data_IF_741275806298
#
_entry.id   IF_741275806298
#
_cell.length_a   1.000
_cell.length_b   1.000
_cell.length_c   1.000
_cell.angle_alpha   90.00
_cell.angle_beta   90.00
_cell.angle_gamma   90.00
#
_symmetry.space_group_name_H-M   'P 1'
#
loop_
_entity.id
_entity.type
_entity.pdbx_description
1 polymer ?
#
# COMPACT_ATOMS: atom_id res chain seq x y z
N UNK A 1 -50.27 -15.03 35.07
CA UNK A 1 -51.10 -16.04 34.72
C UNK A 1 -50.73 -16.53 33.28
N UNK A 2 -50.63 -17.62 33.78
CA UNK A 2 -49.95 -19.23 33.01
C UNK A 2 -50.88 -19.51 32.29
N UNK A 3 -50.97 -20.97 31.72
CA UNK A 3 -50.61 -20.95 30.67
C UNK A 3 -51.12 -21.78 29.48
N UNK A 4 -50.94 -21.83 28.30
CA UNK A 4 -51.22 -23.13 27.57
C UNK A 4 -50.48 -24.03 26.92
N UNK A 5 -50.51 -25.03 27.11
CA UNK A 5 -49.30 -26.61 26.40
C UNK A 5 -50.80 -27.27 25.52
N UNK A 6 -50.64 -27.79 24.07
CA UNK A 6 -51.04 -28.87 23.84
C UNK A 6 -50.10 -29.55 22.98
N UNK A 7 -49.75 -30.53 23.02
CA UNK A 7 -48.98 -32.07 22.28
C UNK A 7 -50.00 -33.05 22.20
N UNK A 8 -50.05 -34.23 21.41
CA UNK A 8 -49.12 -35.05 20.48
C UNK A 8 -49.98 -35.64 19.23
N UNK A 9 -49.29 -36.23 18.85
CA UNK A 9 -49.86 -37.72 18.32
C UNK A 9 -49.69 -38.04 16.70
N UNK A 10 -48.83 -38.87 16.45
CA UNK A 10 -48.82 -39.97 16.89
C UNK A 10 -48.85 -41.63 15.32
N UNK A 11 -48.44 -41.77 14.83
CA UNK A 11 -48.51 -43.36 14.87
C UNK A 11 -48.04 -43.30 13.30
N UNK A 12 -47.12 -44.16 12.03
CA UNK A 12 -46.89 -45.41 12.74
C UNK A 12 -46.94 -46.18 11.38
N UNK A 13 -46.45 -47.00 10.64
CA UNK A 13 -46.62 -48.05 10.48
C UNK A 13 -45.85 -48.35 8.46
N UNK A 14 -44.77 -49.29 8.70
CA UNK A 14 -44.46 -49.74 7.83
C UNK A 14 -45.25 -51.42 7.56
N UNK A 15 -44.63 -51.62 6.65
CA UNK A 15 -44.08 -52.58 5.60
C UNK A 15 -45.06 -53.23 4.65
N UNK A 16 -44.44 -53.91 3.57
CA UNK A 16 -44.81 -55.11 2.59
C UNK A 16 -44.30 -54.93 0.95
N UNK A 17 -43.30 -55.56 1.10
CA UNK A 17 -42.81 -56.83 0.18
C UNK A 17 -43.23 -57.46 -1.63
N UNK A 18 -42.18 -57.64 -2.24
CA UNK A 18 -41.84 -58.89 -3.57
C UNK A 18 -42.78 -58.47 -4.30
N UNK A 19 -42.32 -57.97 -5.48
CA UNK A 19 -42.50 -59.31 -6.62
C UNK A 19 -41.25 -59.25 -7.56
N UNK A 20 -40.67 -59.90 -7.83
CA UNK A 20 -39.79 -60.37 -9.15
C UNK A 20 -40.38 -60.69 -10.31
N UNK A 21 -40.30 -60.08 -11.42
CA UNK A 21 -40.74 -60.31 -12.54
C UNK A 21 -39.06 -60.40 -13.39
N UNK A 22 -38.59 -61.91 -13.60
CA UNK A 22 -37.26 -62.02 -14.31
C UNK A 22 -37.94 -61.79 -15.76
N UNK A 23 -37.28 -61.24 -17.07
CA UNK A 23 -37.54 -61.04 -18.22
C UNK A 23 -36.13 -61.30 -18.81
N UNK A 24 -36.13 -62.20 -19.82
CA UNK A 24 -34.86 -62.68 -20.53
C UNK A 24 -34.84 -61.93 -21.52
N UNK A 25 -33.86 -61.09 -22.39
CA UNK A 25 -34.31 -61.11 -23.52
C UNK A 25 -32.78 -60.87 -23.99
N UNK A 26 -32.40 -61.55 -25.38
CA UNK A 26 -31.56 -62.17 -25.56
C UNK A 26 -30.44 -61.20 -26.62
N UNK A 27 -29.15 -61.05 -26.20
CA UNK A 27 -27.36 -60.90 -26.57
C UNK A 27 -27.61 -61.03 -28.27
N UNK A 28 -28.25 -59.83 -29.07
CA UNK A 28 -27.26 -59.55 -30.53
C UNK A 28 -25.99 -58.75 -30.36
N UNK A 29 -24.91 -59.59 -30.27
CA UNK A 29 -23.61 -59.32 -30.48
C UNK A 29 -23.45 -57.90 -31.93
N UNK A 30 -23.60 -57.14 -31.80
CA UNK A 30 -23.06 -56.39 -32.87
C UNK A 30 -21.73 -55.71 -32.90
N UNK A 31 -20.47 -56.57 -33.12
CA UNK A 31 -19.14 -56.07 -33.27
C UNK A 31 -18.87 -54.84 -33.84
N UNK A 32 -18.78 -53.36 -33.12
CA UNK A 32 -18.12 -52.44 -33.58
C UNK A 32 -17.27 -51.90 -33.23
N UNK A 33 -15.97 -51.98 -33.83
CA UNK A 33 -14.75 -51.68 -33.37
C UNK A 33 -14.91 -50.08 -32.84
N UNK A 34 -14.87 -50.20 -31.57
CA UNK A 34 -14.74 -48.78 -30.82
C UNK A 34 -13.33 -48.33 -30.78
N UNK A 35 -12.78 -47.19 -31.81
CA UNK A 35 -11.35 -46.55 -31.69
C UNK A 35 -11.72 -45.56 -30.25
N UNK A 36 -11.09 -46.07 -29.52
CA UNK A 36 -10.79 -45.02 -28.07
C UNK A 36 -9.73 -43.85 -28.82
N UNK A 37 -10.77 -42.70 -29.32
CA UNK A 37 -9.69 -41.48 -29.66
C UNK A 37 -9.30 -40.67 -27.67
N UNK A 38 -8.25 -40.90 -27.43
CA UNK A 38 -7.85 -40.23 -26.35
C UNK A 38 -7.85 -38.97 -26.63
N UNK A 39 -9.04 -38.09 -26.81
CA UNK A 39 -9.04 -36.70 -26.37
C UNK A 39 -9.33 -35.94 -25.25
N UNK A 40 -8.22 -35.64 -24.75
CA UNK A 40 -8.28 -34.32 -23.51
C UNK A 40 -8.90 -33.36 -23.73
N UNK A 41 -10.08 -33.32 -23.14
CA UNK A 41 -10.52 -31.87 -23.34
C UNK A 41 -10.33 -30.46 -23.31
N UNK A 42 -9.88 -30.30 -24.29
CA UNK A 42 -9.40 -28.54 -24.09
C UNK A 42 -10.59 -27.95 -24.01
N UNK A 43 -10.58 -27.60 -22.67
CA UNK A 43 -11.59 -26.75 -22.51
C UNK A 43 -11.91 -25.69 -23.43
N UNK A 44 -12.61 -25.12 -24.54
CA UNK A 44 -12.90 -24.35 -25.23
C UNK A 44 -12.80 -22.59 -24.22
N UNK A 45 -12.11 -21.91 -24.74
CA UNK A 45 -11.60 -20.90 -23.74
C UNK A 45 -13.30 -20.30 -24.22
N UNK A 46 -13.69 -19.49 -23.14
CA UNK A 46 -14.55 -18.53 -23.28
C UNK A 46 -14.15 -17.34 -24.54
N UNK A 47 -15.02 -16.49 -25.15
CA UNK A 47 -14.71 -15.82 -25.86
C UNK A 47 -13.70 -15.22 -25.56
N UNK A 48 -12.68 -14.79 -26.55
CA UNK A 48 -11.28 -14.32 -26.18
C UNK A 48 -11.57 -13.13 -26.21
N UNK A 49 -11.14 -12.26 -24.59
CA UNK A 49 -11.45 -11.19 -24.42
C UNK A 49 -11.59 -9.93 -25.27
N UNK A 50 -12.50 -9.22 -25.55
CA UNK A 50 -12.76 -7.80 -26.49
C UNK A 50 -11.86 -7.25 -26.13
N UNK A 51 -10.71 -7.41 -27.84
CA UNK A 51 -9.62 -6.23 -27.64
C UNK A 51 -10.30 -4.77 -27.90
N UNK A 52 -9.50 -3.86 -27.08
CA UNK A 52 -10.03 -2.38 -26.66
C UNK A 52 -9.65 -1.76 -28.64
N UNK A 53 -10.66 -1.03 -28.39
CA UNK A 53 -10.96 -0.17 -29.53
C UNK A 53 -10.09 1.22 -29.49
N UNK A 54 -9.06 2.09 -30.07
CA UNK A 54 -8.75 3.21 -29.26
C UNK A 54 -9.55 4.16 -30.39
N UNK A 55 -10.17 3.55 -31.18
CA UNK A 55 -10.89 5.12 -31.87
C UNK A 55 -12.12 5.21 -31.12
N UNK A 56 -12.43 4.84 -29.90
CA UNK A 56 -13.48 4.70 -28.95
C UNK A 56 -13.06 5.46 -27.97
N UNK A 57 -11.82 6.02 -27.72
CA UNK A 57 -11.38 6.48 -26.23
C UNK A 57 -11.27 7.74 -26.33
N UNK A 58 -12.35 8.22 -25.23
CA UNK A 58 -11.87 9.63 -24.99
C UNK A 58 -11.14 10.42 -24.20
N UNK A 59 -10.10 10.21 -24.08
CA UNK A 59 -8.82 11.00 -23.11
C UNK A 59 -8.82 12.18 -22.64
N UNK A 60 -9.70 13.17 -23.01
CA UNK A 60 -10.63 14.54 -22.51
C UNK A 60 -8.81 15.43 -22.84
N UNK A 61 -8.56 16.21 -22.37
CA UNK A 61 -7.35 16.73 -21.97
C UNK A 61 -5.83 16.29 -21.79
N UNK A 62 -6.20 14.93 -21.55
CA UNK A 62 -4.65 14.25 -20.77
C UNK A 62 -3.79 13.44 -22.18
N UNK A 63 -2.28 13.56 -21.92
CA UNK A 63 -1.75 13.17 -22.73
C UNK A 63 -1.88 12.04 -23.39
N UNK A 64 -1.54 12.01 -24.60
CA UNK A 64 -2.05 10.17 -25.63
C UNK A 64 -0.73 9.47 -25.67
N UNK A 65 0.45 10.57 -25.08
CA UNK A 65 1.52 9.95 -25.73
C UNK A 65 2.88 9.98 -24.78
N UNK A 66 3.60 9.06 -24.78
CA UNK A 66 4.53 9.26 -23.26
C UNK A 66 5.36 10.44 -23.47
N UNK A 67 5.84 10.73 -22.52
CA UNK A 67 6.58 12.07 -22.40
C UNK A 67 7.67 11.69 -22.88
N UNK A 68 8.90 12.41 -23.31
CA UNK A 68 10.38 12.13 -23.73
C UNK A 68 11.18 11.81 -22.05
N UNK A 69 12.32 11.38 -22.51
CA UNK A 69 13.00 10.38 -21.27
C UNK A 69 12.89 12.13 -20.37
N UNK A 70 13.00 11.64 -18.99
CA UNK A 70 12.91 12.72 -18.14
C UNK A 70 14.68 13.48 -17.79
N UNK A 71 15.42 12.95 -18.00
CA UNK A 71 16.83 12.87 -18.33
C UNK A 71 17.13 12.72 -16.32
N UNK A 72 17.92 13.77 -15.83
CA UNK A 72 18.10 13.52 -14.27
C UNK A 72 17.67 14.68 -13.54
N UNK A 73 17.29 14.38 -12.86
CA UNK A 73 16.76 15.99 -11.89
C UNK A 73 17.48 17.27 -12.06
N UNK A 74 15.78 18.15 -12.08
CA UNK A 74 16.85 19.72 -12.47
C UNK A 74 17.81 20.04 -11.26
N UNK A 75 17.88 19.68 -10.17
CA UNK A 75 18.68 20.39 -8.73
C UNK A 75 18.94 19.58 -7.71
N UNK A 76 19.61 20.17 -6.80
CA UNK A 76 19.51 19.10 -5.10
C UNK A 76 18.12 19.03 -4.46
N UNK A 77 17.53 19.61 -4.72
CA UNK A 77 16.12 19.46 -3.88
C UNK A 77 15.28 18.79 -4.61
N UNK A 78 15.46 18.84 -5.79
CA UNK A 78 14.59 17.56 -6.81
C UNK A 78 15.40 16.06 -6.52
N UNK A 79 17.12 16.15 -6.06
CA UNK A 79 17.76 15.14 -5.93
C UNK A 79 17.37 14.80 -4.70
N UNK A 80 17.25 15.56 -3.76
CA UNK A 80 17.07 14.93 -2.08
C UNK A 80 15.48 14.10 -2.22
N UNK A 81 14.88 15.36 -3.04
CA UNK A 81 13.25 14.31 -3.14
C UNK A 81 13.36 12.24 -3.97
N UNK A 82 14.04 12.19 -5.00
CA UNK A 82 14.32 10.87 -5.89
C UNK A 82 14.98 10.70 -4.90
N UNK A 83 15.60 10.56 -3.62
CA UNK A 83 17.06 10.33 -2.96
C UNK A 83 16.14 9.31 -1.84
N UNK A 84 15.10 10.41 -1.20
CA UNK A 84 13.83 10.25 -0.42
C UNK A 84 13.29 8.89 -0.53
N UNK A 85 12.47 8.85 -1.83
CA UNK A 85 11.72 8.22 -2.45
C UNK A 85 12.32 6.93 -3.06
N UNK A 86 13.74 6.50 -3.03
CA UNK A 86 14.59 5.56 -3.38
C UNK A 86 14.78 4.88 -1.84
N UNK A 87 14.63 5.70 -0.98
CA UNK A 87 14.92 5.15 0.75
C UNK A 87 13.80 4.51 1.07
N UNK A 88 12.43 4.46 0.23
CA UNK A 88 11.05 3.90 0.86
C UNK A 88 11.35 2.59 0.25
N UNK A 89 12.61 1.88 -0.62
CA UNK A 89 12.87 0.48 -0.60
C UNK A 89 13.56 -0.44 0.84
N UNK A 90 14.11 0.90 1.30
CA UNK A 90 15.19 0.03 2.87
C UNK A 90 14.64 0.47 3.81
N UNK A 91 13.15 1.09 3.92
CA UNK A 91 12.40 1.37 5.38
C UNK A 91 11.60 0.04 5.65
N UNK A 92 11.97 -0.44 6.67
CA UNK A 92 10.93 -1.36 7.44
C UNK A 92 9.52 -1.52 7.09
N UNK A 93 8.80 -1.83 6.45
CA UNK A 93 7.38 -1.46 7.05
C UNK A 93 6.83 -2.17 8.15
N UNK A 94 5.64 -1.50 9.08
CA UNK A 94 4.91 -1.90 10.10
C UNK A 94 4.57 -2.90 10.54
N UNK A 95 3.73 -3.77 8.66
CA UNK A 95 3.32 -4.75 9.10
C UNK A 95 4.18 -6.12 8.62
N UNK A 96 5.79 -5.72 9.22
CA UNK A 96 6.79 -6.39 8.62
C UNK A 96 7.44 -6.74 9.96
N UNK A 97 6.41 -5.80 10.75
CA UNK A 97 6.93 -6.04 12.61
C UNK A 97 5.64 -6.64 13.20
N UNK A 98 4.66 -6.59 12.92
CA UNK A 98 3.38 -6.74 13.19
C UNK A 98 2.69 -6.96 12.50
N UNK A 99 1.73 -7.80 11.56
CA UNK A 99 0.73 -8.36 10.54
C UNK A 99 -0.76 -7.46 10.49
N UNK A 100 -0.66 -7.08 12.34
CA UNK A 100 -1.95 -6.60 12.41
C UNK A 100 -1.81 -5.12 11.94
N UNK A 101 -0.51 -4.27 11.69
CA UNK A 101 -0.05 -3.21 11.18
C UNK A 101 -0.47 -2.74 9.87
N UNK A 102 -1.83 -2.84 9.25
CA UNK A 102 -2.19 -2.64 8.28
C UNK A 102 -2.59 -1.54 7.42
N UNK A 103 -3.32 -1.11 8.62
CA UNK A 103 -4.15 0.06 8.43
C UNK A 103 -3.64 1.47 8.21
N UNK A 104 -3.52 2.02 7.06
CA UNK A 104 -3.16 3.79 7.14
C UNK A 104 -3.27 4.64 8.43
N UNK A 105 -2.32 5.09 8.85
CA UNK A 105 -2.69 6.22 10.01
C UNK A 105 -3.10 7.68 9.10
N UNK A 106 -4.12 8.38 9.61
CA UNK A 106 -4.62 9.25 9.30
C UNK A 106 -3.49 10.09 9.00
N UNK A 107 -3.61 11.52 8.45
CA UNK A 107 -2.52 12.94 8.32
C UNK A 107 -2.23 13.33 9.58
N UNK A 108 -3.01 12.71 11.00
CA UNK A 108 -3.24 13.93 11.82
C UNK A 108 -1.59 12.93 12.49
N UNK A 109 -1.65 12.10 12.36
CA UNK A 109 -0.85 10.83 13.30
C UNK A 109 0.88 10.40 12.65
N UNK A 110 0.96 10.67 11.35
CA UNK A 110 2.24 10.56 10.76
C UNK A 110 1.97 9.84 9.43
N UNK A 111 1.28 10.35 8.16
CA UNK A 111 1.00 9.65 7.04
C UNK A 111 2.70 9.00 6.27
N UNK A 112 2.37 8.02 5.87
CA UNK A 112 3.68 7.25 4.76
C UNK A 112 3.73 8.40 4.20
N UNK A 113 5.04 8.95 3.87
CA UNK A 113 5.47 9.99 3.36
C UNK A 113 7.08 10.10 3.10
N UNK A 114 7.26 11.15 1.81
CA UNK A 114 8.92 11.10 1.09
C UNK A 114 9.42 12.76 2.12
N UNK A 115 10.30 12.42 2.88
CA UNK A 115 11.14 13.62 3.76
C UNK A 115 11.97 14.25 2.46
N UNK A 116 11.95 15.24 2.36
CA UNK A 116 12.74 15.82 1.07
C UNK A 116 13.42 17.04 1.71
N UNK A 117 12.96 17.63 2.56
CA UNK A 117 13.15 18.86 3.39
C UNK A 117 12.84 18.95 5.09
N UNK A 118 14.05 19.49 5.85
CA UNK A 118 13.93 19.60 7.24
C UNK A 118 12.22 20.03 7.68
N UNK A 119 11.66 21.00 7.22
CA UNK A 119 10.45 20.98 7.69
C UNK A 119 9.60 20.09 7.66
N UNK A 120 9.75 18.99 6.88
CA UNK A 120 8.55 17.80 7.05
C UNK A 120 8.91 16.57 8.12
N UNK A 121 9.74 17.00 9.01
CA UNK A 121 10.08 16.01 9.94
C UNK A 121 9.43 17.13 11.50
N UNK A 122 8.55 17.89 11.03
CA UNK A 122 7.99 18.16 12.31
C UNK A 122 6.59 17.99 12.36
N UNK A 123 6.08 17.06 10.99
CA UNK A 123 5.19 16.68 11.70
C UNK A 123 5.26 15.06 11.89
N UNK A 124 6.14 14.31 11.87
CA UNK A 124 7.00 13.17 12.86
C UNK A 124 7.01 13.35 14.06
N UNK A 125 7.99 14.46 14.75
CA UNK A 125 8.84 14.28 15.82
C UNK A 125 8.12 15.27 16.59
N UNK A 126 7.74 15.44 17.82
CA UNK A 126 7.16 16.02 18.81
C UNK A 126 8.47 17.19 18.93
N UNK A 127 8.13 18.39 18.96
CA UNK A 127 8.58 19.63 19.66
C UNK A 127 9.05 20.84 18.58
N UNK A 128 8.61 21.99 18.96
CA UNK A 128 8.78 23.36 17.78
C UNK A 128 9.75 23.40 17.09
N UNK A 129 11.00 22.74 17.45
CA UNK A 129 12.35 23.09 16.90
C UNK A 129 12.93 22.15 16.16
N UNK A 130 11.90 21.23 15.87
CA UNK A 130 12.80 19.73 15.01
C UNK A 130 13.43 20.15 13.30
N UNK A 131 11.80 20.66 13.21
CA UNK A 131 12.51 21.38 11.58
C UNK A 131 13.82 22.29 11.88
N UNK A 132 14.32 22.82 12.37
CA UNK A 132 15.61 24.02 12.94
C UNK A 132 16.41 22.85 12.94
N UNK A 133 16.57 21.46 13.91
CA UNK A 133 17.47 20.70 14.08
C UNK A 133 17.47 20.39 13.33
N UNK A 134 16.67 19.50 12.48
CA UNK A 134 17.36 18.91 10.70
C UNK A 134 18.31 19.76 9.77
N UNK A 135 18.14 20.97 9.91
CA UNK A 135 18.62 21.96 9.48
C UNK A 135 20.06 21.87 9.56
N UNK A 136 19.64 22.48 11.08
CA UNK A 136 21.31 22.93 11.67
C UNK A 136 22.44 21.35 11.10
N UNK A 137 21.76 20.23 11.40
CA UNK A 137 22.76 18.93 11.33
C UNK A 137 22.20 18.46 9.88
N UNK A 138 22.19 19.39 8.62
CA UNK A 138 22.37 19.24 7.76
C UNK A 138 21.27 18.33 7.10
N UNK A 139 20.43 17.89 7.38
CA UNK A 139 19.55 16.83 6.90
C UNK A 139 19.20 16.49 5.60
N UNK A 140 19.42 15.58 4.84
CA UNK A 140 19.35 15.06 3.52
C UNK A 140 18.49 14.58 2.87
N UNK A 141 17.88 13.71 3.30
CA UNK A 141 16.16 13.12 2.93
C UNK A 141 16.23 11.72 4.21
N UNK A 142 15.08 11.34 3.83
CA UNK A 142 14.44 10.48 4.93
C UNK A 142 13.16 9.92 4.61
N UNK A 143 12.45 8.75 4.73
CA UNK A 143 11.27 8.45 4.53
C UNK A 143 10.87 7.84 5.82
N UNK A 144 9.17 7.91 6.13
CA UNK A 144 8.70 7.24 7.33
C UNK A 144 7.80 6.63 6.43
N UNK A 145 7.23 5.62 7.34
CA UNK A 145 6.17 4.38 6.90
C UNK A 145 5.16 4.41 8.31
N UNK A 146 3.95 5.02 8.11
CA UNK A 146 3.18 4.63 9.39
C UNK A 146 1.70 3.60 9.30
N UNK A 147 1.36 2.93 10.14
CA UNK A 147 0.40 2.23 10.38
C UNK A 147 0.22 1.73 11.70
N UNK A 148 -1.65 1.71 11.43
CA UNK A 148 -2.32 1.10 12.94
C UNK A 148 -2.80 -0.10 12.69
N UNK A 149 -3.23 -0.93 13.74
CA UNK A 149 -4.44 -1.90 13.40
C UNK A 149 -5.72 -1.56 12.80
N UNK A 150 -6.44 -1.92 11.88
CA UNK A 150 -7.58 -1.61 11.59
C UNK A 150 -8.41 -1.14 12.84
N UNK A 151 -9.31 -0.31 12.65
CA UNK A 151 -10.31 0.40 14.11
C UNK A 151 -11.40 -1.17 13.79
N UNK A 152 -12.06 -0.96 14.80
CA UNK A 152 -13.07 -1.95 14.99
C UNK A 152 -13.95 -1.41 14.15
N UNK A 153 -14.97 -2.63 13.58
CA UNK A 153 -16.58 -2.09 12.80
C UNK A 153 -17.21 -0.59 13.48
N UNK A 154 -17.85 0.05 12.34
CA UNK A 154 -18.62 1.32 12.51
C UNK A 154 -19.40 1.19 13.85
N UNK A 155 -19.98 1.35 15.08
CA UNK A 155 -20.95 1.14 15.89
C UNK A 155 -20.53 0.65 17.08
N UNK A 156 -19.32 0.06 17.29
CA UNK A 156 -18.47 -0.37 18.71
C UNK A 156 -17.74 0.90 18.85
N UNK A 157 -18.65 1.26 20.74
CA UNK A 157 -18.47 1.95 21.54
C UNK A 157 -16.76 1.78 21.50
N UNK A 158 -15.62 2.51 21.63
CA UNK A 158 -14.42 2.66 22.28
C UNK A 158 -13.65 2.02 20.74
N UNK A 159 -13.69 3.01 19.87
CA UNK A 159 -12.54 2.44 18.65
C UNK A 159 -11.26 2.88 19.33
N UNK A 160 -10.94 2.39 19.46
CA UNK A 160 -9.31 2.72 20.23
C UNK A 160 -8.33 1.56 19.32
N UNK A 161 -7.37 2.51 18.44
CA UNK A 161 -6.20 1.89 17.91
C UNK A 161 -5.41 1.32 18.82
N UNK A 162 -5.43 -0.61 18.66
CA UNK A 162 -4.54 -1.19 19.67
C UNK A 162 -3.25 -1.09 20.00
N UNK A 163 -2.94 -0.60 18.79
CA UNK A 163 -1.18 -0.96 18.13
C UNK A 163 -1.03 0.40 16.72
N UNK A 164 -0.39 1.57 17.45
CA UNK A 164 0.21 1.71 16.33
C UNK A 164 1.61 1.83 15.86
N UNK A 165 2.13 2.18 14.97
CA UNK A 165 3.74 1.99 14.86
C UNK A 165 3.92 2.95 13.04
N UNK A 166 5.15 4.44 13.97
CA UNK A 166 5.83 4.52 12.52
C UNK A 166 7.24 4.44 12.35
N UNK A 167 7.37 3.72 11.29
CA UNK A 167 9.15 3.60 11.06
C UNK A 167 9.39 4.78 10.64
N UNK A 168 10.73 5.72 10.43
CA UNK A 168 11.33 6.74 9.88
C UNK A 168 12.73 6.35 9.54
N UNK A 169 13.33 6.36 8.51
CA UNK A 169 15.18 6.87 8.78
C UNK A 169 15.36 8.28 7.90
N UNK A 170 16.12 8.77 8.65
CA UNK A 170 16.41 10.13 8.84
C UNK A 170 18.06 10.62 8.08
N UNK A 171 18.32 10.35 6.96
CA UNK A 171 19.43 10.93 6.16
C UNK A 171 20.27 11.77 6.33
N UNK A 172 21.39 11.81 7.00
CA UNK A 172 22.31 13.37 7.31
C UNK A 172 23.90 12.66 6.77
N UNK A 173 24.36 13.58 6.51
CA UNK A 173 26.03 14.13 5.46
C UNK A 173 26.84 12.98 6.26
N UNK A 174 27.00 13.06 7.51
CA UNK A 174 27.91 11.98 8.47
C UNK A 174 27.52 11.43 9.71
N UNK A 175 27.93 10.19 10.17
CA UNK A 175 27.69 9.89 11.29
C UNK A 175 27.66 10.80 12.73
N UNK A 176 27.99 11.27 12.57
CA UNK A 176 28.33 12.80 13.75
C UNK A 176 27.31 13.55 13.76
N UNK A 177 26.88 14.33 12.26
CA UNK A 177 25.41 14.66 12.24
C UNK A 177 24.32 14.16 12.64
N UNK A 178 24.06 12.81 12.29
CA UNK A 178 22.92 12.02 12.63
C UNK A 178 23.28 11.41 14.23
N UNK A 179 24.51 11.21 15.08
CA UNK A 179 23.96 11.06 15.98
C UNK A 179 23.69 12.70 16.97
N UNK A 180 24.33 13.79 16.47
CA UNK A 180 23.79 15.09 17.22
C UNK A 180 22.46 15.53 16.85
N UNK A 181 21.85 15.11 15.66
CA UNK A 181 20.51 15.29 15.51
C UNK A 181 19.85 14.39 15.99
N UNK A 182 20.07 13.28 16.44
CA UNK A 182 19.18 12.13 17.05
C UNK A 182 18.90 12.65 18.54
N UNK A 183 20.24 12.77 19.50
CA UNK A 183 20.74 13.58 20.95
C UNK A 183 19.53 15.04 20.73
N UNK A 184 19.60 15.90 19.79
CA UNK A 184 19.05 16.67 20.01
C UNK A 184 17.76 17.27 19.91
N UNK A 185 17.00 16.05 18.68
CA UNK A 185 15.55 15.45 18.58
C UNK A 185 15.10 14.54 19.77
N UNK A 186 15.63 13.88 20.26
CA UNK A 186 15.24 12.96 21.46
C UNK A 186 15.06 14.18 22.64
N UNK A 187 16.32 14.65 22.66
CA UNK A 187 15.85 16.10 24.10
C UNK A 187 14.60 16.95 24.06
N UNK A 188 14.64 17.64 22.19
CA UNK A 188 13.23 18.13 22.29
C UNK A 188 11.91 17.37 22.55
N UNK A 189 11.73 16.18 22.06
CA UNK A 189 10.31 15.49 21.97
C UNK A 189 10.13 14.72 23.67
N UNK A 190 11.10 14.55 24.27
CA UNK A 190 11.05 14.61 25.88
C UNK A 190 10.78 15.93 26.53
N UNK A 191 10.94 17.07 25.96
CA UNK A 191 10.86 18.61 26.48
C UNK A 191 9.69 18.98 26.51
N UNK A 192 8.99 17.77 25.39
CA UNK A 192 7.34 18.63 24.69
C UNK A 192 6.60 18.07 25.89
N UNK A 193 5.76 18.62 26.73
CA UNK A 193 4.30 17.98 27.41
C UNK A 193 3.39 18.10 26.46
N UNK A 194 2.63 16.68 27.22
CA UNK A 194 1.75 16.05 26.82
C UNK A 194 0.75 16.30 27.36
N UNK A 195 -0.49 15.96 26.05
CA UNK A 195 -2.02 16.26 26.95
C UNK A 195 -2.04 15.69 28.58
N UNK A 196 -2.74 16.50 29.39
CA UNK A 196 -3.05 15.98 30.72
C UNK A 196 -1.69 16.40 31.64
N UNK A 197 -0.78 17.24 31.12
CA UNK A 197 0.45 17.64 31.98
C UNK A 197 1.49 16.49 31.87
N UNK A 198 1.34 15.55 31.29
CA UNK A 198 2.12 14.02 31.12
C UNK A 198 3.86 14.33 30.48
N UNK A 199 4.65 14.16 31.46
CA UNK A 199 5.86 14.07 30.78
C UNK A 199 6.95 12.66 30.19
N UNK A 200 7.12 12.39 29.82
CA UNK A 200 7.74 11.22 28.90
C UNK A 200 8.81 10.89 29.78
N UNK A 201 8.79 9.41 30.05
CA UNK A 201 10.01 9.20 30.53
C UNK A 201 11.02 7.65 30.19
N UNK A 202 12.47 7.99 30.54
CA UNK A 202 13.25 7.05 29.92
C UNK A 202 12.84 5.04 29.75
N UNK A 203 12.54 4.92 28.09
CA UNK A 203 12.21 3.96 28.20
C UNK A 203 13.44 2.79 27.52
N UNK A 204 13.95 2.27 28.18
CA UNK A 204 15.33 1.22 28.15
C UNK A 204 14.18 0.17 26.70
N UNK A 205 15.35 0.66 26.00
CA UNK A 205 14.89 -1.03 24.32
C UNK A 205 15.90 -2.52 24.75
N UNK A 206 15.04 -3.25 24.96
CA UNK A 206 15.94 -4.37 25.19
C UNK A 206 16.85 -4.70 23.42
N UNK A 207 18.09 -4.94 23.57
CA UNK A 207 18.91 -5.42 22.80
C UNK A 207 19.67 -4.34 21.95
N UNK A 208 19.02 -2.75 22.05
CA UNK A 208 18.87 -1.88 22.03
C UNK A 208 19.65 -0.23 22.78
N UNK A 209 20.50 -0.59 23.79
CA UNK A 209 21.19 0.01 25.25
C UNK A 209 21.13 1.50 24.55
N UNK A 210 21.68 1.77 23.27
CA UNK A 210 21.98 3.26 22.69
C UNK A 210 20.78 4.01 22.32
N UNK A 211 19.68 3.16 22.23
CA UNK A 211 18.53 3.86 21.98
C UNK A 211 18.40 5.20 22.59
N UNK A 212 17.74 6.30 22.31
CA UNK A 212 16.99 6.92 22.93
C UNK A 212 15.62 7.39 22.78
N UNK A 213 14.72 6.47 23.36
CA UNK A 213 13.54 6.26 23.90
C UNK A 213 13.25 6.64 25.27
N UNK A 214 11.89 7.47 24.99
CA UNK A 214 10.98 7.78 25.77
C UNK A 214 9.54 7.43 25.87
N UNK A 215 9.02 7.15 26.74
CA UNK A 215 7.27 6.49 26.93
C UNK A 215 6.42 7.44 27.48
N UNK A 216 5.09 7.74 27.24
CA UNK A 216 4.21 8.30 28.37
C UNK A 216 3.08 7.37 28.55
N UNK A 217 2.43 7.34 29.18
CA UNK A 217 0.66 6.88 29.08
C UNK A 217 -0.13 7.91 28.23
N UNK A 218 -1.03 7.17 27.94
CA UNK A 218 -1.69 8.34 26.39
C UNK A 218 -2.79 7.63 26.17
N UNK A 219 -4.23 8.51 26.66
CA UNK A 219 -5.58 7.55 25.82
C UNK A 219 -5.52 6.21 26.46
N UNK A 220 -5.42 5.68 27.28
CA UNK A 220 -5.47 4.20 27.84
C UNK A 220 -4.71 3.42 27.58
N UNK A 221 -3.39 4.02 27.08
CA UNK A 221 -2.32 2.94 26.99
C UNK A 221 -0.80 4.01 26.62
N UNK A 222 -0.14 2.97 26.14
CA UNK A 222 1.63 3.83 26.16
C UNK A 222 2.06 4.31 24.70
N UNK A 223 2.45 5.38 24.56
CA UNK A 223 3.31 5.52 23.06
C UNK A 223 4.63 6.12 23.57
N UNK A 224 5.46 5.72 22.58
CA UNK A 224 6.68 5.90 22.90
C UNK A 224 7.58 6.87 21.93
N UNK A 225 8.31 7.43 21.63
CA UNK A 225 9.51 7.67 20.62
C UNK A 225 10.61 7.49 21.05
N UNK A 226 11.07 6.75 19.81
CA UNK A 226 12.61 6.22 20.06
C UNK A 226 13.57 6.66 18.87
N UNK A 227 14.94 6.84 18.82
CA UNK A 227 16.20 7.84 18.30
C UNK A 227 17.15 6.66 18.22
N UNK A 228 17.45 6.15 16.96
CA UNK A 228 18.77 5.03 16.96
C UNK A 228 19.29 5.76 16.12
N UNK A 229 20.68 5.71 16.74
CA UNK A 229 21.78 6.01 15.34
C UNK A 229 22.46 4.63 14.45
N UNK A 230 22.36 5.03 13.49
CA UNK A 230 23.48 3.62 12.59
C UNK A 230 24.02 4.64 11.40
N UNK A 231 25.32 4.80 11.47
CA UNK A 231 26.08 5.61 10.43
C UNK A 231 25.56 6.73 10.56
N UNK A 232 25.16 6.87 9.10
CA UNK A 232 24.78 8.76 8.67
C UNK A 232 23.19 8.46 8.92
N UNK A 233 22.60 7.57 9.32
CA UNK A 233 21.31 7.17 9.90
C UNK A 233 20.86 7.72 11.01
N UNK A 234 19.60 8.30 11.38
CA UNK A 234 18.78 8.36 12.72
C UNK A 234 17.47 7.16 12.20
N UNK A 235 17.24 6.09 12.52
CA UNK A 235 16.36 5.34 12.44
C UNK A 235 15.42 6.14 13.67
N UNK A 236 13.94 6.32 13.32
CA UNK A 236 13.01 7.05 14.31
C UNK A 236 11.67 6.16 14.49
N UNK A 237 11.24 6.00 15.58
CA UNK A 237 10.09 5.00 15.76
C UNK A 237 9.29 5.89 16.75
N UNK A 238 7.60 6.28 16.11
CA UNK A 238 6.85 6.74 17.10
C UNK A 238 5.98 5.13 16.86
N UNK A 239 5.80 4.57 18.39
CA UNK A 239 5.01 3.24 18.53
C UNK A 239 3.85 3.62 19.98
N UNK A 240 2.69 3.30 19.62
CA UNK A 240 1.93 3.06 20.47
C UNK A 240 1.13 1.55 20.87
N UNK A 241 0.93 1.36 21.88
CA UNK A 241 0.36 -0.02 22.18
C UNK A 241 -0.58 -0.05 23.85
N UNK A 242 -1.87 -0.63 23.64
CA UNK A 242 -2.56 -0.63 24.88
C UNK A 242 -2.17 -1.30 25.63
N UNK A 243 -1.78 -2.53 25.32
CA UNK A 243 -0.95 -3.48 26.63
C UNK A 243 0.06 -2.98 27.28
N UNK A 244 0.98 -2.66 27.26
CA UNK A 244 2.36 -1.92 28.23
C UNK A 244 3.01 -1.39 27.62
N UNK A 245 3.82 -0.60 28.13
CA UNK A 245 5.16 0.32 27.84
C UNK A 245 6.10 -0.64 27.48
N UNK A 246 6.07 -1.90 28.09
CA UNK A 246 7.37 -3.26 27.58
C UNK A 246 6.88 -3.87 25.90
N UNK A 247 5.40 -3.88 26.17
CA UNK A 247 5.22 -4.33 24.41
C UNK A 247 5.33 -3.13 23.39
N UNK A 248 5.23 -1.87 23.72
CA UNK A 248 6.08 -0.58 22.81
C UNK A 248 7.27 -1.05 22.96
N UNK A 249 8.31 -1.00 23.91
CA UNK A 249 9.89 -1.28 23.89
C UNK A 249 10.02 -2.48 22.55
N UNK A 250 9.24 -3.33 22.80
CA UNK A 250 9.36 -4.94 22.11
C UNK A 250 9.08 -4.42 20.68
N UNK A 251 7.81 -3.90 20.54
CA UNK A 251 8.04 -3.21 18.57
C UNK A 251 8.75 -2.56 18.50
N UNK A 252 9.85 -1.44 18.63
CA UNK A 252 10.67 -0.60 18.61
C UNK A 252 11.88 -1.48 17.92
N UNK A 253 11.93 -2.80 19.41
CA UNK A 253 13.60 -3.69 19.09
C UNK A 253 13.28 -4.29 17.96
N UNK A 254 11.33 -4.55 17.68
CA UNK A 254 11.29 -5.64 16.22
C UNK A 254 11.79 -4.75 15.06
N UNK A 255 11.71 -3.78 15.05
CA UNK A 255 11.56 -2.72 13.88
C UNK A 255 13.04 -2.41 14.06
N UNK A 256 13.48 -2.20 14.37
CA UNK A 256 15.32 -1.66 14.82
C UNK A 256 16.01 -3.34 14.37
N UNK A 257 15.73 -4.59 14.59
CA UNK A 257 15.98 -5.72 13.85
C UNK A 257 15.79 -6.37 12.30
N UNK A 258 14.85 -5.48 12.17
CA UNK A 258 14.63 -5.40 10.37
C UNK A 258 15.31 -4.24 9.81
N UNK A 259 15.32 -3.20 10.45
CA UNK A 259 16.03 -1.76 10.20
C UNK A 259 17.41 -1.53 9.80
N UNK A 260 18.42 -2.26 10.85
CA UNK A 260 19.71 -2.06 10.44
C UNK A 260 20.33 -2.48 9.36
N UNK A 261 20.05 -3.99 9.16
CA UNK A 261 19.84 -5.17 7.75
C UNK A 261 19.68 -4.46 6.74
N UNK A 262 18.58 -3.86 6.42
CA UNK A 262 17.84 -3.33 5.43
C UNK A 262 18.73 -1.68 5.22
N UNK A 263 19.50 -1.06 5.74
CA UNK A 263 20.34 0.50 5.79
C UNK A 263 21.46 -0.22 5.11
N UNK A 264 22.00 -0.85 5.53
CA UNK A 264 23.70 -1.49 5.25
C UNK A 264 23.34 -1.84 3.82
N UNK A 265 22.40 -2.78 3.75
CA UNK A 265 22.21 -2.50 1.53
C UNK A 265 21.86 -1.31 0.97
N UNK A 266 21.43 -0.47 1.68
CA UNK A 266 20.99 0.60 0.63
C UNK A 266 22.34 1.46 0.40
N UNK A 267 22.49 1.61 -1.02
CA UNK A 267 23.09 2.04 -1.42
C UNK A 267 22.94 3.90 -1.70
N UNK A 268 23.63 4.37 -0.96
CA UNK A 268 22.90 5.69 -0.69
C UNK A 268 23.81 6.90 -1.87
N UNK A 269 23.23 8.04 -2.41
CA UNK A 269 23.55 8.51 -3.51
C UNK A 269 24.63 9.39 -2.67
N UNK A 270 25.76 10.26 -3.05
CA UNK A 270 26.44 10.74 -2.30
C UNK A 270 26.02 12.19 -2.88
N UNK A 271 26.13 13.22 -1.25
CA UNK A 271 25.52 14.01 -1.07
C UNK A 271 25.41 15.41 -2.46
N UNK A 272 26.65 15.34 -3.08
CA UNK A 272 27.70 16.27 -4.07
C UNK A 272 26.87 15.75 -5.37
N UNK A 273 26.76 14.69 -5.32
CA UNK A 273 25.74 13.75 -6.75
C UNK A 273 24.27 13.56 -6.77
N UNK A 274 23.55 14.12 -6.15
CA UNK A 274 22.21 14.23 -5.86
C UNK A 274 21.41 14.88 -6.89
N UNK A 275 22.05 15.83 -7.62
CA UNK A 275 21.80 16.57 -8.62
C UNK A 275 21.73 15.63 -9.92
N UNK A 276 22.47 14.61 -9.67
CA UNK A 276 22.40 13.50 -11.09
C UNK A 276 21.88 12.28 -11.37
N UNK A 277 20.66 12.10 -10.23
CA UNK A 277 19.70 11.31 -9.84
C UNK A 277 18.95 11.15 -10.98
N UNK A 278 18.62 10.14 -12.11
CA UNK A 278 17.87 10.14 -12.90
C UNK A 278 16.51 10.20 -12.38
N UNK A 279 15.56 11.06 -12.57
CA UNK A 279 14.21 11.49 -12.39
C UNK A 279 13.58 10.18 -12.79
N UNK A 280 13.84 9.55 -13.76
CA UNK A 280 13.31 8.47 -14.18
C UNK A 280 13.96 7.07 -14.25
N UNK A 281 14.57 6.03 -13.81
CA UNK A 281 15.22 5.16 -14.11
C UNK A 281 14.82 4.11 -14.69
N UNK A 282 13.45 3.93 -14.64
CA UNK A 282 13.40 2.85 -15.77
C UNK A 282 12.60 3.85 -16.89
N UNK A 283 12.20 4.54 -17.37
CA UNK A 283 10.89 5.35 -18.27
C UNK A 283 9.94 4.74 -18.21
N UNK A 284 9.19 4.30 -17.14
CA UNK A 284 7.61 3.93 -16.69
C UNK A 284 7.23 5.77 -16.23
N UNK A 285 7.78 6.63 -16.03
CA UNK A 285 7.16 7.60 -15.24
C UNK A 285 6.72 8.54 -16.34
N UNK A 286 7.98 8.48 -17.36
CA UNK A 286 7.65 9.24 -18.79
C UNK A 286 6.04 8.18 -19.36
N UNK A 287 5.78 7.27 -18.76
CA UNK A 287 4.71 6.86 -19.41
C UNK A 287 3.38 7.11 -18.69
N UNK A 288 3.55 7.74 -17.13
CA UNK A 288 1.97 8.13 -16.50
C UNK A 288 1.24 8.96 -16.90
N UNK A 289 0.52 9.29 -17.02
CA UNK A 289 -0.78 10.25 -16.60
C UNK A 289 0.08 11.66 -16.01
N UNK A 290 0.74 12.62 -16.08
CA UNK A 290 1.52 13.54 -15.03
C UNK A 290 0.42 14.08 -14.18
N UNK A 291 0.49 14.44 -12.98
CA UNK A 291 -0.17 15.32 -12.46
C UNK A 291 -0.14 16.75 -12.95
N UNK A 292 -1.48 17.44 -12.83
CA UNK A 292 -1.26 18.89 -13.15
C UNK A 292 -1.02 19.86 -12.61
N UNK A 293 -1.11 19.23 -10.82
CA UNK A 293 -0.47 20.21 -9.53
C UNK A 293 0.88 19.71 -9.24
N UNK A 294 2.27 19.87 -10.05
CA UNK A 294 3.48 19.41 -9.61
C UNK A 294 4.04 19.09 -8.36
N UNK A 295 3.11 20.21 -7.26
CA UNK A 295 3.17 20.35 -5.78
C UNK A 295 2.45 18.99 -4.97
N UNK A 296 1.16 19.05 -5.66
CA UNK A 296 0.41 17.75 -4.90
C UNK A 296 0.86 16.01 -4.99
N UNK A 297 1.29 15.79 -6.44
CA UNK A 297 1.66 14.53 -6.55
C UNK A 297 3.26 14.92 -7.44
N UNK A 298 3.96 14.69 -6.96
CA UNK A 298 5.67 14.56 -7.37
C UNK A 298 5.79 12.87 -7.32
N UNK A 299 5.69 12.73 -9.04
CA UNK A 299 5.71 11.41 -9.54
C UNK A 299 6.95 10.70 -9.38
N UNK A 300 6.81 9.57 -8.98
CA UNK A 300 8.19 8.45 -8.38
C UNK A 300 7.93 7.01 -9.07
N UNK A 301 9.28 6.69 -9.36
CA UNK A 301 9.23 4.85 -9.58
C UNK A 301 9.70 4.21 -8.19
N UNK A 302 8.80 2.87 -7.58
CA UNK A 302 9.59 2.33 -6.75
C UNK A 302 9.71 1.00 -7.07
N UNK A 303 10.63 -0.08 -6.52
CA UNK A 303 10.73 -1.28 -6.23
C UNK A 303 9.10 -2.02 -6.01
N UNK A 304 9.03 -2.96 -5.56
CA UNK A 304 8.06 -3.70 -5.34
C UNK A 304 8.02 -3.26 -3.53
N UNK A 305 8.64 -3.45 -3.10
CA UNK A 305 8.60 -3.36 -1.40
C UNK A 305 8.47 -2.09 -0.96
N UNK A 306 9.31 -1.09 -1.72
CA UNK A 306 8.92 0.65 -1.89
C UNK A 306 7.56 1.07 -2.01
N UNK A 307 7.09 0.52 -3.00
CA UNK A 307 5.59 0.77 -3.28
C UNK A 307 4.39 0.36 -1.87
N UNK A 308 4.71 -1.10 -1.49
CA UNK A 308 3.58 -1.34 -0.45
C UNK A 308 3.55 -0.84 0.67
N UNK A 309 4.31 0.51 0.92
CA UNK A 309 4.44 1.83 1.89
C UNK A 309 2.88 2.09 1.61
N UNK A 310 2.61 2.72 0.19
CA UNK A 310 1.68 2.96 -0.35
C UNK A 310 0.24 2.44 -0.64
N UNK A 311 0.26 1.16 -0.03
CA UNK A 311 -1.03 0.16 -0.55
C UNK A 311 -2.14 0.11 0.54
N UNK A 312 -3.32 0.04 0.79
CA UNK A 312 -4.28 -0.20 1.43
C UNK A 312 -3.97 -1.25 2.37
N UNK A 313 -3.85 -2.73 1.82
CA UNK A 313 -3.27 -3.44 2.49
C UNK A 313 -1.80 -3.97 1.99
N UNK A 314 -0.89 -3.85 2.90
CA UNK A 314 0.57 -4.42 2.24
C UNK A 314 0.67 -5.75 2.17
N UNK A 315 0.24 -6.30 3.49
CA UNK A 315 0.44 -7.84 3.26
C UNK A 315 -0.59 -8.27 1.92
N UNK A 316 -1.54 -8.29 2.23
CA UNK A 316 -2.36 -9.00 0.45
C UNK A 316 -1.62 -8.51 -0.40
N UNK A 317 -1.26 -7.04 -0.77
CA UNK A 317 -0.56 -6.49 -2.01
C UNK A 317 0.80 -7.37 -2.26
N UNK A 318 1.53 -7.39 -0.88
CA UNK A 318 2.89 -8.31 -1.26
C UNK A 318 2.85 -10.08 -2.04
N UNK A 319 1.99 -10.48 -1.57
CA UNK A 319 1.40 -11.83 -2.26
C UNK A 319 0.87 -11.44 -3.54
N UNK A 320 0.22 -10.26 -3.92
CA UNK A 320 -0.12 -10.24 -5.13
C UNK A 320 0.66 -9.33 -5.97
N UNK A 321 1.78 -9.14 -5.50
CA UNK A 321 3.33 -8.42 -6.50
C UNK A 321 3.58 -10.03 -6.65
N UNK A 322 4.25 -10.78 -5.79
CA UNK A 322 5.00 -11.88 -6.16
C UNK A 322 4.01 -13.07 -6.97
N UNK A 323 2.81 -13.08 -7.15
CA UNK A 323 1.96 -13.49 -8.13
C UNK A 323 1.84 -13.50 -9.15
N UNK A 324 1.94 -11.84 -9.48
CA UNK A 324 1.67 -11.37 -10.37
C UNK A 324 3.07 -10.69 -11.22
N UNK A 325 4.57 -11.21 -10.50
CA UNK A 325 5.34 -10.85 -10.96
C UNK A 325 5.95 -9.36 -10.99
N UNK A 326 5.27 -8.15 -10.07
CA UNK A 326 5.60 -7.35 -10.23
C UNK A 326 6.98 -6.62 -10.08
N UNK A 327 7.39 -5.56 -10.93
CA UNK A 327 9.06 -5.59 -10.89
C UNK A 327 9.47 -4.28 -10.70
N UNK A 328 8.40 -2.69 -11.05
CA UNK A 328 8.37 -1.99 -10.75
C UNK A 328 6.69 -0.81 -10.60
N UNK A 329 6.71 0.11 -9.99
CA UNK A 329 5.43 0.72 -9.71
C UNK A 329 5.63 2.11 -9.92
N UNK A 330 5.23 2.86 -10.76
CA UNK A 330 5.16 4.35 -11.10
C UNK A 330 3.97 4.92 -10.56
N UNK A 331 4.18 5.82 -10.16
CA UNK A 331 2.86 6.63 -9.30
C UNK A 331 3.24 8.04 -9.69
N UNK A 332 2.10 8.45 -10.05
CA UNK A 332 1.45 10.16 -10.18
C UNK A 332 0.34 10.53 -10.41
N UNK A 333 -0.18 11.15 -11.08
CA UNK A 333 -2.47 10.94 -11.54
C UNK A 333 -2.64 9.56 -11.55
N UNK A 334 -1.73 9.11 -11.97
CA UNK A 334 -2.63 7.24 -12.18
C UNK A 334 -0.77 6.88 -11.92
N UNK A 335 -1.67 5.54 -11.57
CA UNK A 335 -0.79 4.24 -10.73
C UNK A 335 -0.74 3.21 -11.72
N UNK A 336 0.83 2.72 -12.45
CA UNK A 336 1.14 1.48 -13.00
C UNK A 336 1.93 0.38 -12.32
N UNK A 337 1.52 -0.60 -12.70
CA UNK A 337 2.03 -1.74 -12.08
C UNK A 337 2.40 -2.18 -13.06
N UNK A 338 4.32 -2.72 -13.38
CA UNK A 338 4.65 -3.05 -14.39
C UNK A 338 5.40 -5.09 -13.92
N UNK A 339 4.27 -5.39 -14.47
CA UNK A 339 4.47 -7.26 -14.47
C UNK A 339 5.29 -7.66 -15.37
N UNK A 340 5.64 -8.62 -15.11
CA UNK A 340 6.50 -9.81 -16.02
C UNK A 340 6.21 -9.98 -17.83
N UNK A 341 5.08 -9.84 -17.50
CA UNK A 341 4.14 -10.53 -18.90
C UNK A 341 2.62 -10.29 -18.78
N UNK A 342 2.03 -10.16 -19.63
CA UNK A 342 0.10 -9.72 -19.70
C UNK A 342 -0.39 -10.32 -18.62
N UNK A 343 -0.05 -11.76 -18.06
CA UNK A 343 -0.85 -12.34 -17.79
C UNK A 343 -0.49 -12.45 -15.82
N UNK A 344 0.64 -11.47 -15.81
CA UNK A 344 1.30 -10.88 -14.56
C UNK A 344 0.50 -9.50 -14.30
N UNK A 345 -0.15 -9.04 -15.36
CA UNK A 345 -0.86 -7.77 -15.78
C UNK A 345 -2.70 -8.20 -15.21
N UNK A 346 -2.75 -8.76 -15.70
CA UNK A 346 -4.05 -9.31 -15.42
C UNK A 346 -4.31 -9.85 -13.89
N UNK A 347 -3.54 -10.71 -13.38
CA UNK A 347 -3.48 -10.73 -11.98
C UNK A 347 -3.33 -9.43 -11.16
N UNK A 348 -2.60 -8.61 -11.64
CA UNK A 348 -2.14 -7.47 -10.56
C UNK A 348 -3.19 -6.74 -10.66
N UNK A 349 -4.37 -6.35 -11.80
CA UNK A 349 -5.53 -5.86 -11.91
C UNK A 349 -6.61 -6.52 -11.45
N UNK A 350 -6.68 -7.80 -10.59
CA UNK A 350 -7.49 -8.95 -10.21
C UNK A 350 -7.37 -8.56 -8.81
N UNK A 351 -6.19 -8.54 -8.53
CA UNK A 351 -5.34 -8.16 -6.97
C UNK A 351 -6.33 -6.80 -6.69
N UNK A 352 -5.54 -6.12 -7.13
CA UNK A 352 -6.08 -4.18 -7.28
C UNK A 352 -7.89 -4.15 -6.52
N UNK A 353 -8.20 -5.03 -7.76
CA UNK A 353 -9.77 -4.71 -7.37
C UNK A 353 -10.52 -5.77 -6.10
N UNK A 354 -9.90 -7.06 -5.84
CA UNK A 354 -9.99 -7.41 -4.72
C UNK A 354 -9.64 -7.19 -3.51
N UNK A 355 -8.69 -6.15 -3.43
CA UNK A 355 -8.14 -5.46 -2.46
C UNK A 355 -8.58 -3.82 -2.18
N UNK A 356 -8.43 -3.25 -3.14
CA UNK A 356 -8.41 -1.35 -3.26
C UNK A 356 -10.33 -1.39 -3.30
N UNK A 357 -11.10 -2.21 -3.85
CA UNK A 357 -12.59 -2.16 -3.61
C UNK A 357 -13.33 -2.04 -2.47
N UNK A 358 -13.26 -3.36 -1.83
CA UNK A 358 -13.58 -3.60 -0.42
C UNK A 358 -13.18 -2.64 0.86
N UNK A 359 -12.05 -2.36 0.52
CA UNK A 359 -11.54 -1.97 1.83
C UNK A 359 -11.71 -0.55 1.54
N UNK A 360 -11.85 0.08 0.33
CA UNK A 360 -12.14 1.46 0.33
C UNK A 360 -13.59 1.96 0.30
N UNK A 361 -14.58 1.18 0.25
CA UNK A 361 -15.90 0.81 -0.04
C UNK A 361 -16.46 1.23 -1.22
N UNK A 362 -15.87 1.08 -2.52
CA UNK A 362 -15.82 1.11 -3.64
C UNK A 362 -17.43 -0.03 -4.15
N UNK A 363 -18.51 0.31 -4.92
CA UNK A 363 -19.42 -0.55 -5.70
C UNK A 363 -19.38 -0.50 -7.15
N UNK A 364 -19.70 -1.45 -8.09
CA UNK A 364 -19.32 -1.55 -9.71
C UNK A 364 -20.04 -0.41 -9.74
N UNK A 365 -19.36 0.17 -11.14
CA UNK A 365 -19.83 1.39 -12.15
C UNK A 365 -19.45 1.03 -13.43
N UNK A 366 -20.39 1.67 -14.26
CA UNK A 366 -20.13 1.61 -15.76
C UNK A 366 -18.70 1.84 -16.01
N UNK A 367 -18.05 0.59 -16.98
CA UNK A 367 -16.85 0.59 -17.68
C UNK A 367 -16.86 1.29 -18.52
N UNK A 368 -15.28 1.40 -19.82
CA UNK A 368 -15.12 2.74 -20.61
C UNK A 368 -15.61 1.47 -21.82
N UNK A 369 -16.24 2.80 -22.85
CA UNK A 369 -16.27 2.36 -23.89
C UNK A 369 -15.16 2.06 -24.94
N UNK A 370 -14.73 0.89 -25.08
CA UNK A 370 -13.68 0.60 -26.49
C UNK A 370 -12.59 0.08 -25.46
N UNK A 371 -13.05 0.12 -24.02
CA UNK A 371 -11.88 -0.29 -23.08
C UNK A 371 -12.11 -1.41 -22.43
N UNK A 372 -13.02 -2.41 -23.02
CA UNK A 372 -13.14 -3.64 -21.85
C UNK A 372 -12.18 -4.44 -20.97
N UNK A 373 -11.21 -3.94 -21.07
CA UNK A 373 -10.31 -4.56 -19.45
C UNK A 373 -10.94 -3.52 -18.35
N UNK A 374 -11.46 -2.46 -18.82
CA UNK A 374 -11.53 -1.62 -17.56
C UNK A 374 -12.77 -1.79 -17.12
N UNK A 375 -12.70 -1.99 -15.67
CA UNK A 375 -13.59 -2.07 -14.56
C UNK A 375 -13.46 -0.73 -13.70
N UNK A 376 -14.52 -0.40 -13.67
CA UNK A 376 -14.88 1.11 -13.08
C UNK A 376 -15.87 0.90 -11.72
N UNK A 377 -15.55 1.95 -10.75
CA UNK A 377 -15.93 1.77 -8.72
C UNK A 377 -16.40 3.23 -8.36
N UNK A 378 -17.48 3.16 -7.81
CA UNK A 378 -18.19 4.40 -7.40
C UNK A 378 -18.30 4.30 -5.70
N UNK A 379 -17.80 5.09 -5.10
CA UNK A 379 -17.75 5.16 -3.46
C UNK A 379 -19.23 5.91 -3.29
N UNK A 380 -19.79 6.08 -3.75
CA UNK A 380 -21.38 6.89 -3.73
C UNK A 380 -21.06 8.26 -3.44
N UNK A 381 -22.07 9.21 -3.19
CA UNK A 381 -22.16 10.69 -3.04
C UNK A 381 -21.91 11.33 -1.55
N UNK A 382 -21.69 10.26 -0.51
CA UNK A 382 -21.68 10.55 0.85
C UNK A 382 -20.32 10.68 1.14
N UNK A 383 -19.35 11.78 0.28
CA UNK A 383 -18.09 11.33 1.11
C UNK A 383 -17.75 12.38 1.79
N UNK A 384 -17.67 12.31 2.91
CA UNK A 384 -17.41 13.71 4.33
C UNK A 384 -16.14 13.94 4.46
N UNK A 385 -14.97 13.61 3.74
CA UNK A 385 -13.49 13.63 3.78
C UNK A 385 -13.24 14.71 2.73
N UNK A 386 -12.92 15.99 3.04
CA UNK A 386 -12.46 16.72 1.92
C UNK A 386 -11.14 16.07 1.48
N UNK A 387 -11.40 16.37 -0.43
CA UNK A 387 -10.29 15.57 -0.92
C UNK A 387 -10.43 14.42 -1.64
N UNK A 388 -11.66 13.54 -0.67
CA UNK A 388 -11.62 12.05 -1.47
C UNK A 388 -12.38 11.85 -2.81
N UNK A 389 -11.35 11.01 -3.32
CA UNK A 389 -11.72 10.56 -4.89
C UNK A 389 -13.01 9.71 -4.38
N UNK A 390 -13.99 9.91 -5.72
CA UNK A 390 -15.19 8.96 -5.56
C UNK A 390 -15.11 8.23 -6.66
N UNK A 391 -14.76 7.93 -7.87
CA UNK A 391 -14.12 6.83 -8.75
C UNK A 391 -13.00 6.07 -8.72
N UNK A 392 -13.16 4.90 -8.65
CA UNK A 392 -11.88 4.30 -9.13
C UNK A 392 -12.15 3.60 -10.18
N UNK A 393 -10.93 3.47 -11.19
CA UNK A 393 -10.95 2.49 -12.31
C UNK A 393 -9.62 2.13 -12.42
N UNK A 394 -9.83 0.62 -13.27
CA UNK A 394 -8.59 -0.15 -12.98
C UNK A 394 -8.32 -1.02 -14.21
N UNK A 395 -7.72 -0.73 -14.95
CA UNK A 395 -7.76 -1.77 -16.32
C UNK A 395 -5.87 -2.29 -16.73
N UNK A 396 -5.89 -2.67 -17.54
CA UNK A 396 -4.72 -3.46 -17.99
C UNK A 396 -4.53 -2.61 -19.82
N UNK A 397 -3.10 -3.21 -19.93
CA UNK A 397 -2.29 -2.78 -21.23
C UNK A 397 -1.12 -3.15 -21.62
N UNK A 398 -0.96 -4.48 -22.20
CA UNK A 398 0.08 -5.58 -22.34
C UNK A 398 0.71 -5.79 -21.06
N UNK A 399 1.72 -5.80 -20.60
CA UNK A 399 2.46 -6.23 -19.22
C UNK A 399 1.96 -5.22 -18.04
N UNK A 400 1.40 -3.93 -18.13
CA UNK A 400 0.89 -3.03 -17.05
C UNK A 400 -0.26 -3.34 -16.80
N UNK A 401 -0.82 -3.43 -15.51
CA UNK A 401 -2.20 -3.13 -14.75
C UNK A 401 -1.76 -1.27 -14.49
N UNK A 402 -2.90 -0.59 -14.30
CA UNK A 402 -3.26 0.62 -14.13
C UNK A 402 -4.22 1.16 -13.32
N UNK A 403 -3.96 2.20 -12.60
CA UNK A 403 -5.16 2.55 -11.89
C UNK A 403 -5.81 4.27 -11.87
N UNK A 404 -6.68 4.72 -11.76
CA UNK A 404 -6.74 6.10 -11.52
C UNK A 404 -7.98 6.69 -10.74
N UNK A 405 -7.78 7.26 -9.73
CA UNK A 405 -9.33 8.04 -9.13
C UNK A 405 -9.67 9.44 -9.68
N UNK A 406 -11.10 9.70 -9.25
CA UNK A 406 -11.20 11.52 -9.84
C UNK A 406 -12.43 11.41 -8.79
N UNK A 407 -12.83 12.62 -8.82
CA UNK A 407 -13.97 13.20 -8.10
C UNK A 407 -15.36 13.24 -8.70
N UNK A 408 -15.28 12.75 -10.38
CA UNK A 408 -16.40 12.59 -11.30
C UNK A 408 -16.06 11.24 -12.64
N UNK A 409 -17.23 10.93 -12.79
CA UNK A 409 -16.74 9.76 -13.50
C UNK A 409 -16.14 9.85 -14.85
N UNK A 410 -16.58 10.73 -15.83
CA UNK A 410 -16.12 11.24 -16.44
C UNK A 410 -14.62 11.56 -16.62
N UNK A 411 -13.83 12.14 -15.09
CA UNK A 411 -12.73 12.53 -15.58
C UNK A 411 -11.98 11.12 -15.13
N UNK A 412 -12.29 10.20 -14.11
CA UNK A 412 -11.73 8.70 -14.28
C UNK A 412 -11.69 8.45 -15.17
N UNK A 413 -12.62 8.29 -16.91
CA UNK A 413 -12.65 7.29 -17.29
C UNK A 413 -11.72 8.12 -18.54
N UNK A 414 -11.46 9.18 -18.52
CA UNK A 414 -10.58 9.96 -19.62
C UNK A 414 -9.34 9.88 -19.14
N UNK A 415 -9.12 9.47 -17.98
CA UNK A 415 -7.30 9.60 -17.15
C UNK A 415 -7.29 7.97 -17.63
N UNK A 416 -8.34 6.98 -17.34
CA UNK A 416 -7.28 5.65 -17.80
C UNK A 416 -7.24 5.51 -19.53
N UNK A 417 -8.29 6.15 -20.19
CA UNK A 417 -8.21 5.96 -21.57
C UNK A 417 -7.26 6.84 -21.99
N UNK A 418 -6.37 8.00 -21.68
CA UNK A 418 -5.67 8.46 -21.60
C UNK A 418 -3.92 7.57 -21.39
N UNK A 419 -4.23 7.08 -20.03
CA UNK A 419 -3.25 6.08 -19.68
C UNK A 419 -3.27 5.07 -20.75
N UNK A 420 -4.07 4.32 -21.09
CA UNK A 420 -4.34 3.23 -22.12
C UNK A 420 -3.25 3.33 -23.46
N UNK A 421 -3.48 4.64 -23.78
CA UNK A 421 -3.46 5.15 -24.91
C UNK A 421 -1.46 5.96 -24.99
N UNK A 422 -1.26 6.07 -23.95
CA UNK A 422 0.14 6.28 -23.42
C UNK A 422 1.14 5.06 -23.61
N UNK A 423 0.40 3.92 -22.81
CA UNK A 423 1.23 2.42 -22.99
C UNK A 423 1.14 1.81 -23.76
N UNK A 424 -0.01 2.20 -24.97
CA UNK A 424 0.06 1.41 -25.96
C UNK A 424 0.17 2.57 -27.40
N UNK A 425 0.74 3.66 -27.17
CA UNK A 425 1.63 4.28 -27.79
C UNK A 425 2.88 3.17 -29.02
N UNK A 426 3.39 3.35 -30.30
CA UNK A 426 4.34 2.81 -30.88
C UNK A 426 5.70 3.33 -30.25
#
# INVERSE_FOLDING_TARGET
MTPNRIDPGGAGWAPRSLARFAVIVAVIAVGGCSTVVTGSAIKSGGPAPASANAALLDPGNYPRLPRPPLGNVADDAAGRRVEAQRMADMVAGPWEVDATLISPTNAEIAPTTVLAEPGRLSVLVRGDSIAAIGAAHHFVAGFVSGRATPPPPRGQAGADIPKILDNGVFRFPTPQDASDAAAAMAAADVGTIRPGNIQATRLPIPRYPGTLAYVAPLSGGFEASAFTTHGPYVFFQFAGSKQSAAAVADMIAKTLDLQGPSADHFQATPVDQLATLPADPTGLLARTVPATDPNVNQGAVYPPHGSLHFRSDPVTSQQMYNDAGITHVAADRTTIYEAVDTTGAQHAADGLVRIDVPFLGYHSAPGINGLPSARCFDRGPDITTLGAVRFLCIATAARYAFKATAAQEVEAHQIIAAQYLMLTAP
#
